data_IF_658200432158
#
_entry.id   IF_658200432158
#
_cell.length_a   1.000
_cell.length_b   1.000
_cell.length_c   1.000
_cell.angle_alpha   90.00
_cell.angle_beta   90.00
_cell.angle_gamma   90.00
#
_symmetry.space_group_name_H-M   'P 1'
#
loop_
_entity.id
_entity.type
_entity.pdbx_description
1 polymer ?
#
# COMPACT_ATOMS: atom_id res chain seq x y z
N UNK A 1 -17.79 10.51 -14.55
CA UNK A 1 -17.14 9.70 -14.00
C UNK A 1 -17.71 8.39 -13.18
N UNK A 2 -17.55 6.90 -13.78
CA UNK A 2 -17.78 5.80 -12.73
C UNK A 2 -17.03 5.50 -11.45
N UNK A 3 -17.70 5.41 -10.50
CA UNK A 3 -16.48 4.82 -9.27
C UNK A 3 -16.15 4.08 -9.53
N UNK A 4 -14.50 3.87 -9.07
CA UNK A 4 -14.04 3.01 -9.51
C UNK A 4 -13.37 2.36 -7.65
N UNK A 5 -13.79 1.42 -6.95
CA UNK A 5 -13.11 1.07 -5.90
C UNK A 5 -11.94 0.96 -5.41
N UNK A 6 -11.50 1.26 -4.87
CA UNK A 6 -9.94 1.78 -4.12
C UNK A 6 -9.70 0.46 -3.53
N UNK A 7 -8.28 -0.03 -3.70
CA UNK A 7 -7.63 -1.03 -2.60
C UNK A 7 -8.22 -1.21 -1.10
N UNK A 8 -7.86 0.62 -0.64
CA UNK A 8 -7.62 1.07 0.84
C UNK A 8 -9.23 0.77 1.28
N UNK A 9 -10.56 0.51 0.22
CA UNK A 9 -11.95 0.51 0.80
C UNK A 9 -11.76 -0.88 0.96
N UNK A 10 -11.09 -1.66 0.67
CA UNK A 10 -11.64 -3.26 0.70
C UNK A 10 -10.97 -3.54 2.28
N UNK A 11 -9.80 -3.94 2.06
CA UNK A 11 -8.85 -4.51 3.00
C UNK A 11 -7.24 -4.37 3.23
N UNK A 12 -6.26 -4.09 3.62
CA UNK A 12 -5.08 -3.98 3.67
C UNK A 12 -4.20 -5.13 4.71
N UNK A 13 -3.12 -5.52 4.19
CA UNK A 13 -2.32 -6.71 5.48
C UNK A 13 -1.52 -5.68 6.33
N UNK A 14 -2.47 -5.67 7.52
CA UNK A 14 -2.71 -5.33 8.34
C UNK A 14 -1.69 -5.25 9.53
N UNK A 15 -1.45 -6.75 9.60
CA UNK A 15 -0.35 -7.37 10.50
C UNK A 15 1.44 -6.89 10.07
N UNK A 16 1.29 -7.18 8.30
CA UNK A 16 2.56 -6.54 7.76
C UNK A 16 2.87 -4.88 8.31
N UNK A 17 1.89 -4.16 7.99
CA UNK A 17 2.10 -2.52 8.07
C UNK A 17 1.99 -2.44 9.87
N UNK A 18 1.41 -3.27 10.57
CA UNK A 18 1.53 -2.84 12.10
C UNK A 18 2.74 -3.47 12.17
N UNK A 19 3.50 -4.57 12.45
CA UNK A 19 4.78 -4.95 12.32
C UNK A 19 5.72 -3.89 12.56
N UNK A 20 5.92 -4.00 10.95
CA UNK A 20 6.51 -2.38 10.38
C UNK A 20 6.59 -1.06 10.97
N UNK A 21 5.58 -0.63 11.14
CA UNK A 21 5.28 0.37 11.73
C UNK A 21 5.93 0.76 13.48
N UNK A 22 5.64 -0.80 14.15
CA UNK A 22 6.25 -1.01 15.81
C UNK A 22 7.69 -0.90 15.74
N UNK A 23 8.24 -1.60 14.36
CA UNK A 23 10.27 -1.77 14.51
C UNK A 23 10.46 0.07 14.37
N UNK A 24 10.00 0.37 13.36
CA UNK A 24 9.96 2.21 12.90
C UNK A 24 10.40 2.81 14.01
N UNK A 25 8.98 2.58 15.37
CA UNK A 25 8.97 3.00 16.29
C UNK A 25 10.36 2.81 17.48
N UNK A 26 10.56 1.60 16.89
CA UNK A 26 11.89 1.54 18.49
C UNK A 26 13.09 1.05 18.15
N UNK A 27 13.10 1.71 16.74
CA UNK A 27 14.85 2.10 16.04
C UNK A 27 15.87 3.03 16.76
N UNK A 28 14.99 4.15 17.69
CA UNK A 28 15.92 4.92 18.28
C UNK A 28 16.39 4.77 19.73
N UNK A 29 16.51 3.56 20.46
CA UNK A 29 16.48 3.22 21.95
C UNK A 29 17.73 4.32 22.91
N UNK A 30 17.37 5.38 23.48
CA UNK A 30 18.11 6.19 24.15
C UNK A 30 19.01 7.33 23.31
N UNK A 31 17.74 7.95 22.31
CA UNK A 31 18.17 8.98 21.42
C UNK A 31 17.51 9.99 22.24
N UNK A 32 17.93 11.10 22.24
CA UNK A 32 17.66 12.59 22.87
C UNK A 32 16.16 12.47 22.01
N UNK A 33 15.87 12.58 20.75
CA UNK A 33 14.39 12.73 20.28
C UNK A 33 13.66 11.01 20.71
N UNK A 34 13.65 10.52 21.20
CA UNK A 34 12.60 9.56 21.54
C UNK A 34 11.98 10.02 23.03
N UNK A 35 12.69 11.26 23.80
CA UNK A 35 12.15 12.19 24.98
C UNK A 35 10.66 12.54 24.30
N UNK A 36 10.91 13.24 23.51
CA UNK A 36 9.43 14.32 23.26
C UNK A 36 9.27 13.44 21.67
N UNK A 37 8.12 12.09 21.63
CA UNK A 37 7.76 11.69 20.92
C UNK A 37 6.14 12.80 20.62
N UNK A 38 5.85 13.45 19.21
CA UNK A 38 5.04 13.96 18.83
C UNK A 38 3.72 13.29 18.70
N UNK A 39 2.11 13.99 19.47
CA UNK A 39 1.28 13.31 19.39
C UNK A 39 0.70 12.88 17.86
N UNK A 40 0.34 11.35 17.53
CA UNK A 40 0.21 10.52 16.68
C UNK A 40 1.40 10.67 16.03
N UNK A 41 2.14 10.17 15.78
CA UNK A 41 3.19 9.48 14.67
C UNK A 41 2.99 9.10 13.48
N UNK A 42 2.42 9.21 12.98
CA UNK A 42 2.06 8.51 11.50
C UNK A 42 3.34 7.68 11.10
N UNK A 43 3.76 6.47 11.22
CA UNK A 43 4.80 5.50 10.74
C UNK A 43 4.90 5.95 9.19
N UNK A 44 6.13 6.15 8.47
CA UNK A 44 6.39 5.83 7.41
C UNK A 44 5.76 4.74 6.70
N UNK A 45 6.10 3.76 7.31
CA UNK A 45 5.52 2.18 6.78
C UNK A 45 4.22 2.66 6.36
N UNK A 46 3.02 2.74 7.41
CA UNK A 46 1.47 3.10 7.25
C UNK A 46 1.19 3.85 5.93
N UNK A 47 1.81 5.34 5.75
CA UNK A 47 2.13 5.81 5.13
C UNK A 47 2.25 5.87 3.48
N UNK A 48 2.99 5.12 3.45
CA UNK A 48 3.48 4.23 2.19
C UNK A 48 2.25 3.35 1.73
N UNK A 49 1.77 2.31 2.76
CA UNK A 49 0.52 1.38 2.61
C UNK A 49 -0.42 2.18 2.33
N UNK A 50 -0.78 3.39 2.46
CA UNK A 50 -2.26 4.08 2.40
C UNK A 50 -2.32 4.58 1.05
N UNK A 51 -1.00 5.24 0.72
CA UNK A 51 -0.84 6.22 -0.38
C UNK A 51 -0.98 5.33 -1.47
N UNK A 52 -0.39 4.21 -1.51
CA UNK A 52 -0.36 3.09 -2.53
C UNK A 52 -2.01 2.40 -2.94
N UNK A 53 -2.40 2.14 -1.84
CA UNK A 53 -3.78 1.69 -1.28
C UNK A 53 -4.74 2.60 -1.98
N UNK A 54 -4.38 3.62 -1.88
CA UNK A 54 -5.30 5.33 -2.50
C UNK A 54 -5.48 5.32 -4.15
N UNK A 55 -4.58 5.05 -4.12
CA UNK A 55 -3.74 5.31 -5.77
C UNK A 55 -4.25 3.78 -7.07
N UNK A 56 -4.22 2.87 -6.21
CA UNK A 56 -4.13 1.49 -6.71
C UNK A 56 -5.85 1.12 -7.01
N UNK A 57 -6.64 0.48 -7.66
CA UNK A 57 -8.13 0.26 -7.82
C UNK A 57 -7.81 -1.38 -7.29
N UNK A 58 -9.25 -1.55 -6.12
CA UNK A 58 -9.54 -3.27 -5.98
C UNK A 58 -9.96 -3.86 -7.57
N UNK A 59 -9.54 -5.04 -7.26
CA UNK A 59 -9.67 -5.92 -8.17
C UNK A 59 -11.19 -6.25 -8.97
N UNK A 60 -12.33 -5.99 -7.43
CA UNK A 60 -13.74 -5.74 -7.60
C UNK A 60 -13.99 -4.89 -8.55
N UNK A 61 -13.01 -3.48 -9.19
CA UNK A 61 -13.69 -2.50 -9.71
C UNK A 61 -13.27 -2.94 -11.21
N UNK A 62 -12.64 -4.15 -11.56
CA UNK A 62 -12.58 -4.64 -13.23
C UNK A 62 -12.66 -5.59 -13.15
N UNK A 63 -14.06 -5.95 -13.41
CA UNK A 63 -14.74 -7.52 -13.64
C UNK A 63 -14.71 -8.24 -15.07
N UNK A 64 -13.97 -7.10 -15.78
CA UNK A 64 -13.90 -7.50 -17.04
C UNK A 64 -12.25 -8.02 -16.81
N UNK A 65 -11.55 -8.09 -16.21
CA UNK A 65 -10.37 -8.83 -15.91
C UNK A 65 -10.08 -9.82 -14.57
N UNK A 66 -11.37 -9.65 -13.76
CA UNK A 66 -11.71 -10.27 -12.62
C UNK A 66 -12.86 -10.40 -11.91
N UNK A 67 -13.28 -11.35 -12.95
CA UNK A 67 -14.83 -11.96 -13.16
C UNK A 67 -15.72 -12.41 -11.76
N UNK A 68 -14.47 -13.46 -11.32
CA UNK A 68 -15.16 -13.89 -9.88
C UNK A 68 -13.96 -13.30 -8.45
N UNK A 69 -15.07 -13.83 -7.49
CA UNK A 69 -14.24 -13.38 -6.20
C UNK A 69 -12.97 -13.55 -5.70
N UNK A 70 -12.95 -15.43 -6.60
CA UNK A 70 -11.29 -16.37 -5.98
C UNK A 70 -10.60 -15.28 -7.02
N UNK A 71 -10.32 -14.83 -8.28
CA UNK A 71 -9.41 -14.16 -9.19
C UNK A 71 -9.46 -12.64 -8.64
N UNK A 72 -10.58 -11.97 -8.01
CA UNK A 72 -10.45 -10.47 -6.96
C UNK A 72 -9.60 -11.04 -6.01
N UNK A 73 -9.49 -12.37 -5.25
CA UNK A 73 -9.05 -12.48 -4.04
C UNK A 73 -7.77 -12.55 -4.28
N UNK A 74 -6.93 -13.38 -5.36
CA UNK A 74 -5.84 -13.88 -5.99
C UNK A 74 -4.80 -12.49 -6.60
N UNK A 75 -5.56 -11.57 -6.63
CA UNK A 75 -5.04 -10.44 -7.30
C UNK A 75 -4.90 -9.40 -5.73
N UNK A 76 -5.72 -9.33 -5.42
CA UNK A 76 -5.63 -8.65 -3.98
C UNK A 76 -4.35 -8.91 -3.22
N UNK A 77 -4.09 -10.67 -3.27
CA UNK A 77 -3.09 -10.96 -2.20
C UNK A 77 -1.94 -10.40 -3.39
N UNK A 78 -1.81 -10.60 -4.24
CA UNK A 78 -0.13 -10.44 -5.13
C UNK A 78 -0.38 -8.78 -5.17
N UNK A 79 -1.38 -7.40 -5.01
CA UNK A 79 -0.92 -6.18 -4.40
C UNK A 79 -0.74 -6.38 -3.23
N UNK A 80 -0.93 -7.43 -2.22
CA UNK A 80 -0.90 -7.15 -0.88
C UNK A 80 0.78 -7.88 -0.81
N UNK A 81 1.51 -8.48 -1.58
CA UNK A 81 2.84 -8.70 -1.60
C UNK A 81 3.68 -7.55 -1.84
N UNK A 82 3.40 -6.26 -2.88
CA UNK A 82 3.69 -5.14 -3.08
C UNK A 82 3.74 -4.24 -1.43
N UNK A 83 2.44 -4.42 -0.87
CA UNK A 83 2.32 -3.43 0.11
C UNK A 83 3.22 -3.79 1.19
N UNK A 84 3.31 -5.31 1.24
CA UNK A 84 4.59 -6.21 2.42
C UNK A 84 5.58 -5.75 2.13
N UNK A 85 6.08 -5.33 1.01
CA UNK A 85 7.60 -5.15 0.73
C UNK A 85 8.24 -3.28 0.99
N UNK A 86 6.94 -2.68 0.36
CA UNK A 86 6.82 -1.17 0.36
C UNK A 86 6.84 -0.43 2.42
N UNK A 87 6.49 -1.35 2.90
CA UNK A 87 6.57 -1.26 4.20
C UNK A 87 7.34 -1.75 5.19
N UNK A 88 8.60 -2.74 4.43
CA UNK A 88 9.90 -2.48 5.22
C UNK A 88 10.75 -1.41 4.54
N UNK A 89 11.76 -1.11 6.14
CA UNK A 89 12.66 -0.36 5.99
C UNK A 89 13.37 -0.05 5.05
N UNK A 90 13.97 -1.53 4.95
CA UNK A 90 15.10 -2.22 4.17
C UNK A 90 14.68 -1.46 2.61
N UNK A 91 13.35 -1.60 2.17
CA UNK A 91 12.73 -1.17 0.98
C UNK A 91 13.21 0.64 0.80
N UNK A 92 13.14 1.03 1.71
CA UNK A 92 12.98 2.77 1.55
C UNK A 92 13.76 3.52 0.13
N UNK A 93 14.39 2.51 -0.17
CA UNK A 93 15.26 2.89 -1.47
C UNK A 93 15.61 1.82 -2.82
N UNK A 94 14.42 1.33 -2.44
CA UNK A 94 14.95 -0.27 -3.33
C UNK A 94 13.87 0.22 -4.93
N UNK A 95 14.50 0.48 -6.01
CA UNK A 95 13.83 1.26 -6.39
C UNK A 95 13.13 -0.47 -7.55
N UNK A 96 13.64 -1.59 -7.37
CA UNK A 96 12.82 -2.57 -8.08
C UNK A 96 11.61 -2.83 -7.31
N UNK A 97 11.51 -2.37 -6.27
CA UNK A 97 10.11 -2.59 -5.01
C UNK A 97 9.56 -1.65 -5.88
N UNK A 98 10.15 -0.09 -5.63
CA UNK A 98 9.52 1.36 -6.10
C UNK A 98 8.83 1.62 -7.80
N UNK A 99 9.65 0.28 -8.45
CA UNK A 99 9.02 0.21 -9.66
C UNK A 99 7.87 -0.50 -9.68
N UNK A 100 7.83 -1.63 -9.38
CA UNK A 100 6.61 -2.43 -9.34
C UNK A 100 5.47 -2.05 -8.62
N UNK A 101 5.73 -0.83 -7.89
CA UNK A 101 4.23 -0.21 -6.76
C UNK A 101 4.02 0.91 -8.00
N UNK A 102 4.87 1.85 -8.57
CA UNK A 102 4.89 2.81 -9.74
C UNK A 102 3.52 2.13 -10.97
N UNK A 103 4.40 0.62 -11.50
CA UNK A 103 3.44 0.08 -12.71
C UNK A 103 1.95 0.20 -12.48
N UNK A 104 1.93 -0.53 -10.99
CA UNK A 104 0.63 -0.66 -10.73
C UNK A 104 -0.32 0.33 -10.34
N UNK A 105 0.05 1.62 -9.79
CA UNK A 105 -0.39 2.93 -10.02
C UNK A 105 -0.67 3.38 -11.18
N UNK A 106 0.39 3.31 -12.38
CA UNK A 106 0.27 3.70 -13.71
C UNK A 106 -0.89 2.90 -14.68
N UNK A 107 -0.95 1.59 -13.81
CA UNK A 107 -1.97 0.94 -14.53
C UNK A 107 -3.54 1.43 -14.21
N UNK A 108 -4.33 1.79 -12.77
CA UNK A 108 -4.99 2.61 -12.08
C UNK A 108 -5.15 3.68 -13.07
N UNK A 109 -4.48 4.43 -12.76
CA UNK A 109 -4.29 5.76 -13.59
C UNK A 109 -4.59 5.92 -15.02
N UNK A 110 -4.25 4.79 -16.14
CA UNK A 110 -4.09 4.61 -17.35
C UNK A 110 -5.65 4.27 -17.72
N UNK A 111 -6.21 3.33 -17.29
CA UNK A 111 -8.00 2.82 -16.71
C UNK A 111 -8.67 4.16 -16.49
N UNK A 112 -8.40 4.95 -15.53
CA UNK A 112 -9.06 6.20 -15.19
C UNK A 112 -9.18 7.09 -16.41
N UNK A 113 -8.39 6.97 -17.06
CA UNK A 113 -8.23 8.17 -18.20
C UNK A 113 -8.33 7.75 -19.27
N UNK A 114 -8.29 6.70 -19.86
CA UNK A 114 -9.23 5.69 -21.09
C UNK A 114 -11.03 5.74 -20.88
N UNK A 115 -11.37 6.30 -19.41
CA UNK A 115 -12.76 5.82 -19.29
C UNK A 115 -13.47 7.54 -19.58
N UNK A 116 -12.24 8.37 -19.70
CA UNK A 116 -12.69 9.97 -19.91
C UNK A 116 -12.52 10.61 -21.48
#
# INVERSE_FOLDING_TARGET
MTYRKKLIEVTLPLEAINKASAREKSIRHGHPSTLHLWWARRPLAAARAVIFAQMVDDPSSHPEKFPTEEEQHIERERLFEIIKKLVLWENTTNEAVLQQAREEIWKSWRLTCEEN
#
